data_IF_550317027586
#
_entry.id   IF_550317027586
#
_cell.length_a   1.000
_cell.length_b   1.000
_cell.length_c   1.000
_cell.angle_alpha   90.00
_cell.angle_beta   90.00
_cell.angle_gamma   90.00
#
_symmetry.space_group_name_H-M   'P 1'
#
loop_
_entity.id
_entity.type
_entity.pdbx_description
1 polymer ?
#
# COMPACT_ATOMS: atom_id res chain seq x y z
N UNK A 1 -82.90 -6.78 2.74
CA UNK A 1 -83.31 -5.41 2.99
C UNK A 1 -82.11 -4.97 3.07
N UNK A 2 -81.63 -3.91 2.20
CA UNK A 2 -81.97 -2.42 1.47
C UNK A 2 -80.67 -1.78 2.33
N UNK A 3 -80.37 -0.96 2.03
CA UNK A 3 -80.25 -0.16 0.69
C UNK A 3 -78.32 0.66 0.57
N UNK A 4 -78.98 0.69 -0.74
CA UNK A 4 -77.46 1.45 -1.58
C UNK A 4 -77.57 3.19 -0.92
N UNK A 5 -76.45 3.50 -0.83
CA UNK A 5 -75.94 5.03 -1.43
C UNK A 5 -74.68 5.37 -1.73
N UNK A 6 -74.99 5.29 -3.03
CA UNK A 6 -73.53 6.30 -3.68
C UNK A 6 -73.43 7.87 -3.74
N UNK A 7 -72.45 8.40 -3.51
CA UNK A 7 -72.05 9.75 -4.06
C UNK A 7 -70.79 9.99 -4.49
N UNK A 8 -70.46 10.28 -5.59
CA UNK A 8 -69.51 10.59 -6.44
C UNK A 8 -69.43 12.24 -6.03
N UNK A 9 -68.34 12.76 -6.26
CA UNK A 9 -68.53 14.31 -6.40
C UNK A 9 -66.53 14.20 -6.29
N UNK A 10 -65.98 14.45 -7.45
CA UNK A 10 -65.19 15.34 -8.07
C UNK A 10 -63.76 15.75 -7.44
N UNK A 11 -62.98 15.30 -7.60
CA UNK A 11 -62.29 16.15 -9.75
C UNK A 11 -61.51 16.90 -9.18
N UNK A 12 -60.14 17.62 -9.26
CA UNK A 12 -59.72 18.64 -9.70
C UNK A 12 -58.39 19.74 -8.79
N UNK A 13 -57.64 19.65 -9.15
CA UNK A 13 -56.68 20.44 -8.68
C UNK A 13 -55.70 20.03 -7.61
N UNK A 14 -54.67 19.55 -7.75
CA UNK A 14 -53.16 20.35 -7.39
C UNK A 14 -51.99 19.36 -7.95
N UNK A 15 -51.94 20.09 -9.39
CA UNK A 15 -50.85 20.27 -10.04
C UNK A 15 -50.62 21.73 -10.29
N UNK A 16 -49.43 22.15 -9.92
CA UNK A 16 -49.29 23.18 -9.82
C UNK A 16 -48.35 24.30 -8.78
N UNK A 17 -47.49 23.40 -8.08
CA UNK A 17 -46.74 24.04 -7.08
C UNK A 17 -45.15 23.58 -7.02
N UNK A 18 -44.55 22.39 -7.80
CA UNK A 18 -43.52 22.15 -7.62
C UNK A 18 -42.20 22.82 -8.86
N UNK A 19 -42.85 23.57 -9.99
CA UNK A 19 -42.10 23.64 -10.99
C UNK A 19 -41.60 25.62 -10.84
N UNK A 20 -41.61 26.10 -10.08
CA UNK A 20 -41.37 27.48 -9.49
C UNK A 20 -39.70 27.78 -8.51
N UNK A 21 -39.56 26.81 -7.64
CA UNK A 21 -38.49 27.09 -7.15
C UNK A 21 -36.77 26.47 -7.61
N UNK A 22 -37.04 26.04 -8.81
CA UNK A 22 -35.42 25.84 -9.52
C UNK A 22 -35.12 26.82 -10.19
N UNK A 23 -35.67 28.17 -10.83
CA UNK A 23 -34.92 28.99 -11.61
C UNK A 23 -34.68 30.41 -10.99
N UNK A 24 -34.43 30.13 -9.92
CA UNK A 24 -34.42 31.96 -8.88
C UNK A 24 -32.55 31.31 -8.42
N UNK A 25 -32.12 30.44 -7.74
CA UNK A 25 -30.78 30.22 -7.83
C UNK A 25 -29.80 30.44 -8.84
N UNK A 26 -29.93 30.77 -10.25
CA UNK A 26 -28.69 30.67 -10.87
C UNK A 26 -28.19 32.46 -11.16
N UNK A 27 -28.53 33.52 -10.00
CA UNK A 27 -28.73 34.83 -10.81
C UNK A 27 -27.63 35.61 -9.66
N UNK A 28 -27.19 35.05 -8.50
CA UNK A 28 -25.51 35.81 -8.18
C UNK A 28 -24.53 34.82 -7.64
N UNK A 29 -23.95 34.65 -8.81
CA UNK A 29 -22.53 34.29 -8.39
C UNK A 29 -21.30 35.41 -8.52
N UNK A 30 -20.78 36.18 -7.59
CA UNK A 30 -20.66 37.03 -8.09
C UNK A 30 -18.87 36.59 -8.72
N UNK A 31 -19.21 37.44 -10.29
CA UNK A 31 -17.53 37.45 -11.31
C UNK A 31 -16.62 37.53 -10.13
N UNK A 32 -15.97 36.27 -9.49
CA UNK A 32 -14.42 36.70 -9.39
C UNK A 32 -13.60 36.37 -10.65
N UNK A 33 -13.17 37.90 -11.13
CA UNK A 33 -12.34 38.06 -12.02
C UNK A 33 -10.89 37.72 -11.96
N UNK A 34 -10.00 36.73 -12.71
CA UNK A 34 -8.60 36.57 -12.35
C UNK A 34 -8.26 35.45 -12.04
N UNK A 35 -7.78 34.78 -12.92
CA UNK A 35 -7.00 32.96 -13.00
C UNK A 35 -7.27 32.58 -14.46
N UNK A 36 -6.49 32.42 -14.97
CA UNK A 36 -6.29 31.90 -16.80
C UNK A 36 -6.85 30.35 -16.34
N UNK A 37 -7.93 30.14 -17.56
CA UNK A 37 -9.07 29.47 -17.71
C UNK A 37 -7.48 27.85 -18.42
N UNK A 38 -6.76 27.69 -17.44
CA UNK A 38 -6.44 26.10 -18.24
C UNK A 38 -7.57 25.49 -17.94
N UNK A 39 -7.64 24.63 -19.79
CA UNK A 39 -8.77 23.91 -20.05
C UNK A 39 -8.86 23.13 -19.28
N UNK A 40 -9.71 22.00 -18.79
CA UNK A 40 -9.50 20.91 -18.23
C UNK A 40 -8.48 19.93 -18.86
N UNK A 41 -7.76 19.18 -17.88
CA UNK A 41 -6.87 18.60 -18.33
C UNK A 41 -7.66 17.31 -18.74
N UNK A 42 -7.78 17.12 -19.56
CA UNK A 42 -8.12 15.61 -19.95
C UNK A 42 -7.26 14.62 -20.15
N UNK A 43 -7.83 13.44 -19.33
CA UNK A 43 -7.21 12.19 -19.09
C UNK A 43 -7.23 11.58 -20.56
N UNK A 44 -6.00 11.38 -20.77
CA UNK A 44 -5.64 10.72 -22.30
C UNK A 44 -5.77 8.98 -22.51
N UNK A 45 -5.22 8.46 -20.96
CA UNK A 45 -5.01 7.01 -21.01
C UNK A 45 -5.50 6.74 -19.59
N UNK A 46 -7.22 6.54 -19.16
CA UNK A 46 -8.01 6.69 -18.16
C UNK A 46 -7.46 5.37 -17.46
N UNK A 47 -7.10 3.80 -18.17
CA UNK A 47 -6.85 2.46 -17.86
C UNK A 47 -5.60 2.29 -17.39
N UNK A 48 -5.12 1.88 -15.56
CA UNK A 48 -3.92 2.31 -15.33
C UNK A 48 -4.35 0.62 -14.88
N UNK A 49 -2.92 0.05 -14.88
CA UNK A 49 -2.59 -1.20 -14.27
C UNK A 49 -1.47 -0.81 -13.06
N UNK A 50 -2.25 -1.06 -11.70
CA UNK A 50 -1.30 -0.58 -10.23
C UNK A 50 -1.02 -2.06 -9.72
N UNK A 51 -0.11 -2.01 -9.45
CA UNK A 51 0.14 -2.94 -8.68
C UNK A 51 0.86 -2.96 -7.06
N UNK A 52 0.33 -3.46 -6.19
CA UNK A 52 -0.06 -3.54 -5.04
C UNK A 52 -0.05 -4.45 -4.03
N UNK A 53 1.09 -5.01 -2.94
CA UNK A 53 0.88 -5.72 -2.17
C UNK A 53 -0.54 -5.41 -1.40
N UNK A 54 -1.13 -6.80 -1.26
CA UNK A 54 -2.40 -7.15 -0.47
C UNK A 54 -2.06 -7.24 1.06
N UNK A 55 -1.78 -5.91 1.36
CA UNK A 55 -1.27 -5.66 3.08
C UNK A 55 -1.88 -4.49 3.73
N UNK A 56 -2.23 -4.65 4.88
CA UNK A 56 -2.82 -2.98 5.48
C UNK A 56 -1.91 -2.07 5.28
N UNK A 57 -0.93 -1.92 5.10
CA UNK A 57 0.29 -0.99 4.03
C UNK A 57 -0.44 -0.54 3.13
N UNK A 58 -1.04 -1.12 3.11
CA UNK A 58 -1.84 -0.21 1.03
C UNK A 58 -3.16 0.02 1.23
N UNK A 59 -4.23 -0.12 2.72
CA UNK A 59 -5.20 0.16 2.63
C UNK A 59 -5.71 1.78 2.54
N UNK A 60 -5.07 2.66 2.05
CA UNK A 60 -5.39 3.60 1.79
C UNK A 60 -5.63 3.46 -0.22
N UNK A 61 -5.03 2.92 -0.53
CA UNK A 61 -5.36 2.61 -1.89
C UNK A 61 -6.53 1.89 -1.99
N UNK A 62 -6.68 0.16 -1.20
CA UNK A 62 -7.69 -0.05 -1.30
C UNK A 62 -9.13 0.02 -1.30
N UNK A 63 -9.12 1.33 -0.02
CA UNK A 63 -10.17 2.41 -0.09
C UNK A 63 -10.41 3.58 -1.03
N UNK A 64 -9.53 4.05 -1.68
CA UNK A 64 -9.84 4.52 -2.36
C UNK A 64 -10.43 3.51 -4.14
N UNK A 65 -10.06 2.42 -4.37
CA UNK A 65 -10.52 1.57 -5.02
C UNK A 65 -11.72 0.81 -4.76
N UNK A 66 -12.06 0.67 -3.67
CA UNK A 66 -13.80 0.24 -3.23
C UNK A 66 -14.69 1.24 -2.88
N UNK A 67 -14.38 2.34 -2.58
CA UNK A 67 -15.41 3.28 -2.88
C UNK A 67 -15.04 4.26 -3.82
N UNK A 68 -14.48 3.41 -4.85
CA UNK A 68 -14.87 4.07 -6.38
C UNK A 68 -13.91 5.66 -6.66
N UNK A 69 -13.11 6.05 -5.57
CA UNK A 69 -12.46 7.25 -5.71
C UNK A 69 -11.63 7.62 -7.05
N UNK A 70 -10.84 6.51 -7.21
CA UNK A 70 -10.03 7.00 -8.94
C UNK A 70 -11.09 7.03 -10.10
N UNK A 71 -12.42 6.13 -10.19
CA UNK A 71 -13.42 5.88 -11.02
C UNK A 71 -13.71 6.97 -11.25
N UNK A 72 -14.41 7.91 -10.39
CA UNK A 72 -15.04 9.32 -9.96
C UNK A 72 -14.10 10.75 -10.31
N UNK A 73 -12.56 10.35 -10.97
CA UNK A 73 -11.80 11.00 -11.48
C UNK A 73 -11.68 10.83 -12.89
N UNK A 74 -12.51 9.88 -13.36
CA UNK A 74 -12.63 9.38 -14.64
C UNK A 74 -10.89 7.86 -14.59
N UNK A 75 -10.67 7.53 -13.71
CA UNK A 75 -9.59 6.38 -13.63
C UNK A 75 -10.02 4.90 -13.85
N UNK A 76 -9.60 4.22 -15.01
CA UNK A 76 -10.28 2.97 -14.63
C UNK A 76 -8.85 2.12 -14.10
N UNK A 77 -8.77 2.01 -13.06
CA UNK A 77 -7.52 1.47 -12.36
C UNK A 77 -8.13 -0.29 -12.20
N UNK A 78 -7.20 -0.89 -12.49
CA UNK A 78 -7.22 -2.55 -12.36
C UNK A 78 -6.17 -2.75 -11.20
N UNK A 79 -6.47 -3.28 -10.08
CA UNK A 79 -5.41 -4.08 -9.62
C UNK A 79 -4.88 -5.21 -9.51
N UNK A 80 -3.61 -5.21 -9.69
CA UNK A 80 -1.99 -5.99 -9.96
C UNK A 80 -1.78 -6.54 -8.90
N UNK A 81 -2.20 -8.18 -7.89
CA UNK A 81 -1.59 -8.23 -6.72
C UNK A 81 -0.06 -8.57 -6.72
N UNK A 82 0.55 -7.99 -6.02
CA UNK A 82 2.06 -8.21 -5.79
C UNK A 82 2.75 -8.82 -4.59
N UNK A 83 3.63 -9.68 -4.92
CA UNK A 83 3.70 -10.53 -3.87
C UNK A 83 5.34 -10.06 -3.31
N UNK A 84 5.65 -8.68 -3.79
CA UNK A 84 6.34 -7.69 -3.69
C UNK A 84 6.85 -6.85 -4.03
N UNK A 85 7.42 -5.52 -4.09
CA UNK A 85 7.66 -4.60 -4.63
C UNK A 85 8.54 -4.86 -5.80
N UNK A 86 9.29 -5.66 -5.60
CA UNK A 86 10.74 -5.88 -6.17
C UNK A 86 10.12 -6.93 -7.31
N UNK A 87 8.61 -7.38 -7.50
CA UNK A 87 8.33 -8.24 -9.08
C UNK A 87 7.77 -6.87 -9.74
N UNK A 88 7.09 -6.05 -8.92
CA UNK A 88 6.74 -4.96 -9.67
C UNK A 88 6.98 -3.77 -10.35
N UNK A 89 8.54 -3.52 -9.62
CA UNK A 89 9.44 -2.93 -10.55
C UNK A 89 10.15 -3.21 -11.39
N UNK A 90 10.43 -4.84 -11.54
CA UNK A 90 10.71 -5.46 -12.66
C UNK A 90 9.93 -5.49 -13.46
N UNK A 91 8.76 -5.58 -13.50
CA UNK A 91 8.18 -5.49 -14.47
C UNK A 91 7.70 -4.63 -15.42
N UNK A 92 7.69 -3.26 -14.31
CA UNK A 92 7.81 -1.94 -15.15
C UNK A 92 9.39 -1.21 -15.93
N UNK A 93 10.37 -2.00 -14.87
CA UNK A 93 11.70 -1.72 -15.92
C UNK A 93 11.70 -2.78 -16.85
N UNK A 94 11.42 -3.78 -17.20
CA UNK A 94 11.45 -4.74 -18.62
C UNK A 94 10.34 -4.06 -19.48
N UNK A 95 9.30 -3.09 -19.57
CA UNK A 95 8.08 -3.13 -20.27
C UNK A 95 7.56 -4.45 -20.73
N UNK A 96 7.26 -5.16 -20.45
CA UNK A 96 6.54 -6.51 -20.57
C UNK A 96 5.23 -5.95 -21.20
N UNK A 97 4.61 -6.46 -22.63
CA UNK A 97 3.45 -6.18 -23.03
C UNK A 97 2.64 -6.75 -22.35
N UNK A 98 2.46 -8.39 -21.12
CA UNK A 98 1.37 -8.92 -20.71
C UNK A 98 1.35 -8.15 -19.36
N UNK A 99 2.45 -7.82 -18.54
CA UNK A 99 2.31 -7.18 -17.48
C UNK A 99 2.51 -6.01 -17.25
N UNK A 100 2.32 -4.62 -18.05
CA UNK A 100 2.56 -3.66 -18.10
C UNK A 100 1.70 -2.72 -16.88
N UNK A 101 2.62 -2.28 -15.82
CA UNK A 101 2.31 -1.70 -14.80
C UNK A 101 2.96 -0.28 -14.67
N UNK A 102 1.76 0.68 -14.73
CA UNK A 102 1.85 1.83 -14.87
C UNK A 102 2.25 2.32 -13.45
N UNK A 103 1.84 2.07 -12.07
CA UNK A 103 1.67 2.50 -10.97
C UNK A 103 2.28 1.58 -10.09
N UNK A 104 3.08 1.82 -9.35
CA UNK A 104 3.83 0.48 -7.98
C UNK A 104 3.56 1.41 -6.88
N UNK A 105 2.53 0.65 -5.90
CA UNK A 105 2.64 1.13 -4.61
C UNK A 105 2.81 0.11 -3.52
N UNK A 106 3.92 0.13 -2.89
CA UNK A 106 5.33 -0.95 -2.13
C UNK A 106 5.98 -0.28 -1.55
N UNK A 107 6.72 -1.00 -0.94
CA UNK A 107 8.33 -0.83 0.34
C UNK A 107 9.01 0.08 -0.28
N UNK A 108 9.58 1.17 0.47
CA UNK A 108 10.37 2.33 0.20
C UNK A 108 11.69 1.25 0.01
N UNK A 109 12.14 0.58 1.04
CA UNK A 109 13.43 -0.41 0.94
C UNK A 109 13.95 -0.49 -0.58
N UNK A 110 12.90 -1.83 -1.73
CA UNK A 110 13.17 -2.07 -2.79
C UNK A 110 13.23 -0.78 -3.56
N UNK A 111 12.32 0.36 -3.38
CA UNK A 111 12.57 1.53 -4.55
C UNK A 111 13.64 2.08 -4.52
N UNK A 112 14.33 2.68 -3.39
CA UNK A 112 15.99 2.80 -2.95
C UNK A 112 17.09 1.49 -3.42
N UNK A 113 16.60 0.75 -3.32
CA UNK A 113 17.61 -0.36 -4.11
C UNK A 113 17.43 -0.27 -5.67
N UNK A 114 16.20 -0.21 -6.02
CA UNK A 114 16.13 -0.17 -7.76
C UNK A 114 16.79 0.93 -8.40
N UNK A 115 16.30 2.04 -7.60
CA UNK A 115 17.15 3.41 -7.92
C UNK A 115 18.74 3.55 -7.73
N UNK A 116 19.69 2.74 -6.87
CA UNK A 116 20.76 2.71 -6.83
C UNK A 116 21.30 1.53 -7.68
N UNK A 117 20.74 0.61 -7.77
CA UNK A 117 20.79 -0.18 -9.02
C UNK A 117 21.19 0.83 -10.09
N UNK A 118 20.15 1.49 -11.13
CA UNK A 118 20.08 2.58 -11.74
C UNK A 118 20.97 3.66 -11.73
N UNK A 119 21.71 4.02 -10.86
CA UNK A 119 22.37 5.15 -10.57
C UNK A 119 24.05 4.32 -10.51
N UNK A 120 24.05 3.28 -9.95
CA UNK A 120 25.28 1.95 -10.45
C UNK A 120 25.52 1.49 -12.22
N UNK A 121 24.08 1.37 -12.80
CA UNK A 121 24.26 1.19 -14.05
C UNK A 121 24.68 2.02 -14.98
N UNK A 122 24.48 3.42 -14.45
CA UNK A 122 24.83 4.76 -15.12
C UNK A 122 26.36 5.40 -15.14
N UNK A 123 26.60 4.85 -14.14
CA UNK A 123 28.29 4.81 -13.41
C UNK A 123 29.12 3.84 -14.29
N UNK A 124 28.82 2.49 -14.62
CA UNK A 124 28.86 1.07 -15.27
C UNK A 124 28.40 0.67 -16.30
N UNK A 125 29.29 0.27 -17.27
CA UNK A 125 28.79 -0.11 -19.09
C UNK A 125 28.46 -1.31 -18.67
N UNK A 126 29.04 -2.16 -17.43
CA UNK A 126 28.61 -3.67 -17.04
C UNK A 126 27.67 -4.10 -15.91
N UNK A 127 26.14 -3.43 -16.52
CA UNK A 127 25.27 -3.84 -15.25
C UNK A 127 24.80 -5.41 -15.76
N UNK A 128 24.80 -6.12 -14.69
CA UNK A 128 24.20 -7.41 -14.91
C UNK A 128 22.67 -7.47 -14.83
N UNK A 129 22.30 -8.22 -16.06
CA UNK A 129 20.92 -8.16 -16.18
C UNK A 129 19.59 -8.68 -15.44
N UNK A 130 20.31 -9.16 -13.87
CA UNK A 130 19.43 -9.61 -12.82
C UNK A 130 18.95 -8.62 -12.27
N UNK A 131 19.51 -7.85 -11.61
CA UNK A 131 19.24 -6.96 -10.61
C UNK A 131 17.67 -5.93 -10.89
N UNK A 132 16.97 -5.36 -10.65
CA UNK A 132 16.23 -4.54 -10.83
C UNK A 132 16.52 -3.11 -10.56
N UNK A 133 16.56 -2.64 -11.51
CA UNK A 133 17.39 -1.38 -11.88
C UNK A 133 15.75 -0.28 -12.60
N UNK A 134 15.34 0.93 -11.76
CA UNK A 134 14.74 1.32 -12.24
C UNK A 134 14.66 3.52 -12.13
N UNK A 135 14.52 4.16 -12.91
CA UNK A 135 14.63 5.55 -12.23
C UNK A 135 13.13 5.97 -12.00
N UNK A 136 13.25 6.21 -10.43
CA UNK A 136 11.88 6.36 -9.78
C UNK A 136 11.22 7.57 -9.36
N UNK A 137 9.72 7.98 -9.36
CA UNK A 137 9.18 9.05 -8.54
C UNK A 137 8.77 8.28 -7.52
N UNK A 138 9.04 8.57 -6.74
CA UNK A 138 8.00 8.37 -5.25
C UNK A 138 6.76 9.74 -5.32
N UNK A 139 5.90 9.38 -5.40
CA UNK A 139 4.72 10.74 -5.78
C UNK A 139 3.59 10.59 -4.63
N UNK A 140 3.52 9.14 -4.18
CA UNK A 140 2.48 9.79 -2.63
C UNK A 140 2.78 8.47 -1.72
N UNK A 141 2.89 9.31 -0.42
CA UNK A 141 3.09 8.10 1.17
C UNK A 141 1.92 7.15 1.21
N UNK A 142 2.12 6.10 1.13
CA UNK A 142 1.34 5.13 1.98
C UNK A 142 1.03 5.03 3.36
N UNK A 143 2.59 4.59 4.02
CA UNK A 143 1.89 4.09 5.09
C UNK A 143 3.07 4.20 6.18
N UNK A 144 2.94 4.32 7.43
CA UNK A 144 4.06 4.36 9.00
C UNK A 144 3.83 3.19 9.37
N UNK A 145 4.44 2.76 9.68
CA UNK A 145 3.71 1.26 10.64
C UNK A 145 3.75 1.61 12.37
N UNK A 146 2.63 0.88 12.34
CA UNK A 146 2.01 1.40 14.00
C UNK A 146 2.08 -0.14 14.33
N UNK A 147 2.06 -0.29 16.13
CA UNK A 147 2.49 -1.82 16.62
C UNK A 147 1.32 -2.43 16.73
N UNK A 148 2.01 -3.50 16.39
CA UNK A 148 1.09 -5.01 15.85
C UNK A 148 0.83 -5.18 14.34
N UNK A 149 1.58 -4.01 13.57
CA UNK A 149 1.36 -4.05 11.87
C UNK A 149 2.16 -5.11 11.68
N UNK A 150 3.26 -5.06 12.05
CA UNK A 150 4.31 -6.39 11.47
C UNK A 150 4.69 -6.90 12.32
N UNK A 151 5.15 -7.98 12.42
CA UNK A 151 5.63 -9.16 13.97
C UNK A 151 6.27 -10.40 13.18
N UNK A 152 7.32 -10.77 14.05
CA UNK A 152 7.50 -12.06 14.02
C UNK A 152 7.14 -12.82 15.38
N UNK A 153 6.68 -14.37 14.09
CA UNK A 153 5.89 -14.99 14.69
C UNK A 153 6.53 -16.12 14.93
N UNK A 154 6.12 -17.39 16.02
CA UNK A 154 6.31 -18.23 15.93
C UNK A 154 5.06 -19.46 15.95
N UNK A 155 5.32 -20.58 15.50
CA UNK A 155 4.03 -21.66 15.70
C UNK A 155 4.16 -21.86 17.72
N UNK A 156 2.99 -22.01 18.20
CA UNK A 156 2.55 -22.00 19.60
C UNK A 156 3.28 -22.94 20.43
N UNK A 157 3.69 -24.39 20.33
CA UNK A 157 4.50 -25.37 20.63
C UNK A 157 5.82 -25.13 20.16
N UNK A 158 6.38 -23.82 19.65
CA UNK A 158 7.87 -23.74 19.31
C UNK A 158 8.38 -23.62 20.98
N UNK A 159 10.12 -24.16 20.49
CA UNK A 159 10.74 -24.02 22.09
C UNK A 159 11.32 -22.60 21.83
N UNK A 160 10.80 -21.35 21.15
CA UNK A 160 11.58 -20.45 20.85
C UNK A 160 10.83 -19.15 21.09
N UNK A 161 11.28 -18.38 22.07
CA UNK A 161 10.80 -17.36 22.97
C UNK A 161 11.18 -16.09 23.04
N UNK A 162 12.38 -16.48 22.53
CA UNK A 162 13.44 -14.54 22.65
C UNK A 162 13.67 -14.92 21.34
N UNK A 163 14.03 -13.50 20.93
CA UNK A 163 14.82 -13.43 19.58
C UNK A 163 16.26 -14.01 19.37
N UNK A 164 16.78 -14.31 20.69
CA UNK A 164 18.15 -14.57 20.67
C UNK A 164 18.28 -17.14 20.36
N UNK A 165 16.92 -17.13 20.96
CA UNK A 165 16.66 -18.53 20.19
C UNK A 165 16.41 -18.65 18.57
N UNK A 166 16.78 -17.89 17.73
CA UNK A 166 17.04 -17.60 16.69
C UNK A 166 17.47 -17.65 16.15
N UNK A 167 19.04 -17.91 17.03
CA UNK A 167 20.33 -18.39 16.53
C UNK A 167 20.32 -19.54 15.96
N UNK A 168 20.83 -19.44 14.48
CA UNK A 168 21.24 -20.85 14.01
C UNK A 168 19.99 -21.46 13.30
N UNK A 169 19.08 -20.25 13.47
CA UNK A 169 17.30 -20.87 13.08
C UNK A 169 16.84 -20.05 11.53
N UNK A 170 16.08 -20.76 10.85
CA UNK A 170 15.66 -20.06 9.30
C UNK A 170 14.64 -19.34 9.68
N UNK A 171 14.38 -18.08 9.41
CA UNK A 171 13.41 -16.82 9.52
C UNK A 171 12.85 -16.82 7.97
N UNK A 172 11.44 -16.76 7.72
CA UNK A 172 11.07 -16.43 6.79
C UNK A 172 10.82 -14.69 6.34
N UNK A 173 10.82 -14.89 5.20
CA UNK A 173 10.46 -13.13 4.82
C UNK A 173 9.91 -13.47 3.66
N UNK A 174 9.58 -12.24 2.78
CA UNK A 174 9.14 -12.24 1.55
C UNK A 174 9.86 -12.30 0.31
N UNK A 175 11.17 -11.73 0.41
CA UNK A 175 12.35 -11.40 -0.56
C UNK A 175 13.46 -11.18 0.51
N UNK A 176 14.92 -11.06 -0.91
CA UNK A 176 15.68 -10.89 -0.07
C UNK A 176 15.93 -9.00 -0.03
N UNK A 177 16.32 -8.96 1.20
CA UNK A 177 17.08 -7.36 1.06
C UNK A 177 15.49 -6.31 1.01
N UNK A 178 14.46 -7.05 1.40
CA UNK A 178 13.08 -6.08 1.23
C UNK A 178 12.96 -5.25 2.69
N UNK A 179 11.65 -5.40 3.29
CA UNK A 179 11.42 -4.36 4.50
C UNK A 179 11.14 -5.27 5.44
N UNK A 180 11.02 -6.73 5.00
CA UNK A 180 10.93 -7.12 6.00
C UNK A 180 11.66 -8.58 6.85
N UNK A 181 12.82 -8.25 5.65
CA UNK A 181 14.14 -8.76 5.99
C UNK A 181 14.79 -7.76 6.33
N UNK A 182 14.80 -6.15 6.54
CA UNK A 182 15.13 -5.14 6.95
C UNK A 182 14.80 -5.26 9.05
N UNK A 183 13.64 -5.03 8.60
CA UNK A 183 12.65 -4.98 9.89
C UNK A 183 13.30 -6.30 11.21
N UNK A 184 13.89 -7.31 10.22
CA UNK A 184 13.86 -8.24 11.50
C UNK A 184 15.47 -8.42 11.23
N UNK A 185 16.64 -7.64 10.46
CA UNK A 185 17.66 -7.46 10.28
C UNK A 185 17.61 -7.03 11.92
N UNK A 186 17.16 -5.52 11.78
CA UNK A 186 16.81 -4.14 13.20
C UNK A 186 16.54 -4.62 14.09
N UNK A 187 15.42 -5.66 14.43
CA UNK A 187 15.30 -6.12 15.52
C UNK A 187 16.52 -7.10 16.22
N UNK A 188 16.79 -7.93 15.46
CA UNK A 188 17.79 -8.95 15.75
C UNK A 188 18.84 -8.10 16.67
N UNK A 189 19.73 -6.88 15.45
CA UNK A 189 20.64 -6.31 15.94
C UNK A 189 20.65 -4.94 17.70
N UNK A 190 19.50 -4.70 17.52
CA UNK A 190 18.69 -3.67 18.68
C UNK A 190 18.65 -4.67 19.90
N UNK A 191 18.42 -6.04 19.90
CA UNK A 191 18.76 -6.98 20.99
C UNK A 191 20.05 -7.48 21.18
N UNK A 192 21.34 -7.24 20.29
CA UNK A 192 22.76 -7.49 20.57
C UNK A 192 22.76 -8.91 19.47
N UNK A 193 21.64 -9.06 18.74
CA UNK A 193 22.33 -10.91 18.03
C UNK A 193 22.73 -10.05 16.27
N UNK A 194 24.03 -10.60 16.59
CA UNK A 194 24.11 -11.11 14.90
C UNK A 194 23.26 -11.77 13.37
N UNK A 195 22.52 -10.50 12.80
CA UNK A 195 21.94 -10.53 11.69
C UNK A 195 22.92 -12.03 11.10
N UNK A 196 23.71 -12.29 10.87
CA UNK A 196 25.00 -12.89 9.99
C UNK A 196 24.43 -14.68 10.77
N UNK A 197 24.01 -14.65 12.04
CA UNK A 197 23.82 -15.89 13.28
C UNK A 197 22.40 -16.32 12.91
N UNK A 198 21.22 -15.65 11.92
CA UNK A 198 20.18 -16.09 11.76
C UNK A 198 20.18 -16.21 10.20
N UNK A 199 19.65 -17.42 9.70
CA UNK A 199 19.42 -17.78 8.14
C UNK A 199 18.22 -17.40 7.44
N UNK A 200 17.58 -16.74 6.42
CA UNK A 200 16.75 -16.27 5.94
C UNK A 200 16.38 -16.88 4.62
N UNK A 201 14.68 -17.55 4.95
CA UNK A 201 14.36 -18.46 3.63
C UNK A 201 13.08 -16.88 2.96
N UNK A 202 13.04 -17.16 1.67
CA UNK A 202 11.93 -16.48 1.00
C UNK A 202 11.12 -16.93 0.68
N UNK A 203 9.71 -16.45 0.91
CA UNK A 203 8.36 -17.11 0.49
C UNK A 203 7.65 -16.17 -0.17
N UNK A 204 6.81 -16.13 -0.90
CA UNK A 204 5.89 -15.46 -1.01
C UNK A 204 4.09 -14.93 0.64
N UNK A 205 3.94 -14.00 0.79
CA UNK A 205 3.52 -14.03 2.03
C UNK A 205 1.75 -15.00 2.04
N UNK A 206 1.72 -15.18 0.59
CA UNK A 206 -0.12 -16.37 1.14
C UNK A 206 0.89 -17.63 1.70
N UNK A 207 1.95 -18.22 1.49
CA UNK A 207 2.60 -19.35 1.61
C UNK A 207 3.54 -19.17 3.03
N UNK A 208 3.89 -17.88 3.18
CA UNK A 208 4.60 -17.71 4.67
C UNK A 208 3.95 -18.90 5.76
N UNK A 209 2.68 -19.32 6.19
CA UNK A 209 2.00 -19.41 7.15
C UNK A 209 1.90 -20.86 6.99
N UNK A 210 2.16 -21.43 5.59
CA UNK A 210 2.52 -22.75 5.28
C UNK A 210 3.45 -23.36 5.22
N UNK A 211 4.59 -22.70 5.31
CA UNK A 211 6.07 -22.95 5.56
C UNK A 211 6.33 -22.97 6.90
N UNK A 212 5.85 -21.67 7.79
CA UNK A 212 6.16 -21.80 9.46
C UNK A 212 5.41 -23.44 9.81
N UNK A 213 3.54 -23.81 9.49
CA UNK A 213 3.47 -24.48 10.06
C UNK A 213 4.16 -26.49 9.77
N UNK A 214 4.64 -25.99 8.41
CA UNK A 214 5.84 -27.80 7.77
C UNK A 214 7.18 -27.73 9.26
N UNK A 215 7.39 -26.38 9.60
CA UNK A 215 8.66 -26.34 10.33
C UNK A 215 9.86 -26.21 9.16
N UNK A 216 9.38 -25.81 7.92
CA UNK A 216 10.44 -25.21 7.01
C UNK A 216 11.86 -24.03 7.25
N UNK A 217 10.79 -23.47 8.33
CA UNK A 217 10.67 -21.94 8.72
C UNK A 217 10.89 -22.23 10.34
N UNK A 218 11.38 -21.66 11.13
CA UNK A 218 11.19 -21.57 12.34
C UNK A 218 10.48 -19.82 13.31
N UNK A 219 10.77 -19.20 12.22
CA UNK A 219 10.12 -17.91 12.47
C UNK A 219 9.60 -17.43 11.46
N UNK A 220 8.69 -16.42 11.38
CA UNK A 220 7.87 -16.03 9.78
C UNK A 220 7.89 -14.23 10.65
N UNK A 221 8.17 -13.16 9.83
CA UNK A 221 7.65 -12.00 9.26
C UNK A 221 6.54 -12.10 8.75
N UNK A 222 5.41 -11.63 9.51
CA UNK A 222 4.44 -11.38 9.10
C UNK A 222 3.58 -9.99 9.13
N UNK A 223 3.43 -9.32 7.79
CA UNK A 223 2.27 -7.80 7.84
C UNK A 223 1.21 -8.32 8.05
N UNK A 224 0.20 -7.23 8.70
CA UNK A 224 -1.53 -7.97 8.99
C UNK A 224 -1.74 -7.73 7.33
N UNK A 225 -2.64 -8.51 6.26
CA UNK A 225 -3.81 -9.34 7.79
C UNK A 225 -3.29 -10.69 8.33
N UNK A 226 -1.62 -10.39 7.65
CA UNK A 226 -1.31 -12.07 7.36
C UNK A 226 -0.88 -12.74 8.91
N UNK A 227 -0.51 -12.00 9.91
CA UNK A 227 0.06 -12.27 10.62
C UNK A 227 -1.88 -12.47 11.64
N UNK A 228 -2.53 -11.48 11.53
CA UNK A 228 -4.07 -12.56 12.11
C UNK A 228 -4.70 -13.33 11.73
N UNK A 229 -4.63 -13.32 10.55
CA UNK A 229 -5.37 -14.99 9.86
C UNK A 229 -4.34 -16.42 10.49
N UNK A 230 -2.73 -16.31 10.71
CA UNK A 230 -1.84 -17.21 11.14
C UNK A 230 -2.38 -17.04 12.60
N UNK A 231 -2.46 -16.43 13.17
CA UNK A 231 -3.02 -16.49 14.39
C UNK A 231 -4.05 -17.02 14.68
N UNK A 232 -5.30 -17.06 14.34
CA UNK A 232 -6.82 -17.83 14.01
C UNK A 232 -6.75 -18.88 13.63
N UNK A 233 -5.72 -19.10 12.52
CA UNK A 233 -5.82 -20.29 12.04
C UNK A 233 -5.00 -21.49 12.64
N UNK A 234 -3.93 -21.47 12.84
CA UNK A 234 -2.77 -21.70 13.30
C UNK A 234 -2.62 -21.77 15.17
N UNK A 235 -3.11 -20.39 15.70
CA UNK A 235 -2.73 -19.96 16.44
C UNK A 235 -1.03 -19.75 17.06
N UNK A 236 -0.29 -19.47 15.93
CA UNK A 236 0.70 -18.51 16.14
C UNK A 236 0.94 -17.34 16.82
N UNK A 237 2.36 -17.03 17.47
CA UNK A 237 2.17 -16.08 18.83
C UNK A 237 3.42 -15.34 18.30
N UNK A 238 3.28 -14.41 18.51
CA UNK A 238 3.87 -12.91 18.29
C UNK A 238 5.25 -13.21 19.37
N UNK A 239 6.57 -13.02 18.71
CA UNK A 239 7.51 -12.94 19.23
C UNK A 239 8.00 -11.92 19.57
N UNK A 240 8.02 -11.18 18.97
CA UNK A 240 8.56 -9.40 18.98
C UNK A 240 7.82 -9.07 17.48
N UNK A 241 7.21 -7.79 17.97
CA UNK A 241 7.13 -6.50 17.35
C UNK A 241 7.98 -5.68 16.58
N UNK A 242 8.04 -5.59 15.24
CA UNK A 242 9.04 -4.94 14.51
C UNK A 242 8.81 -3.37 14.62
N UNK A 243 7.65 -2.65 15.26
CA UNK A 243 7.67 -1.59 15.72
C UNK A 243 8.46 -1.09 16.83
N UNK A 244 9.85 -1.28 16.66
CA UNK A 244 10.59 -1.27 18.05
C UNK A 244 12.57 -0.49 17.74
N UNK A 245 12.89 -0.07 18.04
CA UNK A 245 14.17 0.47 18.53
C UNK A 245 14.32 1.48 17.17
N UNK A 246 15.21 1.10 16.03
CA UNK A 246 15.51 2.09 15.05
C UNK A 246 13.96 2.06 14.17
N UNK A 247 13.15 1.08 14.12
CA UNK A 247 12.28 0.68 13.27
C UNK A 247 10.91 1.81 13.76
N UNK A 248 10.55 2.32 14.82
CA UNK A 248 9.21 2.75 14.99
C UNK A 248 8.89 3.79 14.64
N UNK A 249 7.94 3.48 14.40
CA UNK A 249 7.61 4.58 13.89
C UNK A 249 8.16 4.61 11.97
N UNK A 250 8.23 3.22 11.73
CA UNK A 250 8.94 3.08 10.54
C UNK A 250 8.12 3.54 8.98
N UNK A 251 8.39 4.21 8.27
CA UNK A 251 7.94 4.72 6.87
C UNK A 251 7.89 3.39 5.94
N UNK A 252 6.86 2.46 5.85
CA UNK A 252 6.75 1.51 5.21
C UNK A 252 6.54 1.18 3.84
N UNK A 253 5.64 2.24 2.68
CA UNK A 253 5.45 2.09 1.77
C UNK A 253 5.13 3.84 1.15
N UNK A 254 4.78 3.52 0.08
CA UNK A 254 4.53 4.75 -1.11
C UNK A 254 4.05 4.31 -2.25
N UNK A 255 3.74 5.11 -3.03
CA UNK A 255 3.56 5.04 -4.73
C UNK A 255 4.49 5.35 -5.11
N UNK A 256 5.10 4.99 -6.33
CA UNK A 256 6.51 5.16 -7.17
C UNK A 256 5.86 4.37 -8.80
N UNK A 257 6.24 5.50 -9.59
CA UNK A 257 6.04 5.42 -11.48
C UNK A 257 7.88 5.64 -11.43
N UNK A 258 8.20 5.19 -13.26
CA UNK A 258 9.23 6.05 -13.61
C UNK A 258 9.05 7.06 -13.69
N UNK A 259 9.70 8.00 -13.95
CA UNK A 259 10.41 9.17 -14.25
C UNK A 259 9.76 9.60 -16.10
N UNK A 260 9.91 8.39 -17.03
CA UNK A 260 9.70 8.58 -17.95
C UNK A 260 7.91 8.20 -17.78
N UNK A 261 7.37 7.81 -17.28
CA UNK A 261 6.03 7.37 -17.05
C UNK A 261 4.95 8.80 -16.71
N UNK A 262 6.18 9.43 -15.85
CA UNK A 262 5.47 10.65 -14.75
C UNK A 262 5.28 11.88 -15.73
N UNK A 263 6.30 12.05 -16.92
CA UNK A 263 6.61 13.14 -17.92
C UNK A 263 5.50 12.88 -19.03
N UNK A 264 4.87 11.31 -19.41
CA UNK A 264 4.50 11.39 -20.31
C UNK A 264 2.80 11.36 -19.77
N UNK A 265 2.31 11.24 -18.64
CA UNK A 265 0.86 11.21 -17.71
C UNK A 265 0.76 12.02 -16.86
N UNK A 266 1.25 13.66 -17.02
CA UNK A 266 1.17 14.07 -15.79
C UNK A 266 -0.43 14.15 -15.52
N UNK A 267 -1.74 13.68 -15.85
CA UNK A 267 -2.67 14.34 -15.87
C UNK A 267 -3.60 13.10 -14.98
N UNK A 268 -3.31 12.01 -15.43
CA UNK A 268 -3.18 10.67 -15.04
C UNK A 268 -2.62 10.45 -13.59
N UNK A 269 -1.40 11.10 -13.37
CA UNK A 269 -0.83 11.11 -11.72
C UNK A 269 -1.20 11.87 -10.92
N UNK A 270 -1.81 13.66 -11.48
CA UNK A 270 -2.25 13.88 -10.53
C UNK A 270 -3.63 14.11 -10.22
N UNK A 271 -4.72 12.80 -11.28
CA UNK A 271 -5.57 12.10 -10.98
C UNK A 271 -5.59 10.92 -9.90
N UNK A 272 -4.62 10.34 -9.97
CA UNK A 272 -4.43 9.24 -9.28
C UNK A 272 -3.89 9.79 -7.93
N UNK A 273 -3.21 11.09 -7.59
CA UNK A 273 -2.46 11.48 -6.47
C UNK A 273 -3.76 11.49 -5.48
N UNK A 274 -4.79 12.41 -6.30
CA UNK A 274 -5.73 13.23 -5.52
C UNK A 274 -6.73 12.24 -5.21
N UNK A 275 -7.22 10.90 -5.94
CA UNK A 275 -7.68 10.19 -5.39
C UNK A 275 -7.20 9.38 -4.30
N UNK A 276 -5.94 8.64 -4.17
CA UNK A 276 -4.80 8.06 -3.30
C UNK A 276 -5.05 8.83 -2.04
N UNK A 277 -4.99 10.06 -1.75
CA UNK A 277 -4.95 10.88 -0.91
C UNK A 277 -6.09 10.63 -0.47
N UNK A 278 -6.54 10.69 -0.80
CA UNK A 278 -8.38 10.91 -0.34
C UNK A 278 -8.73 9.49 0.38
N UNK A 279 -8.45 8.43 -0.28
CA UNK A 279 -8.21 7.38 0.50
C UNK A 279 -7.17 6.94 1.56
N UNK A 280 -6.52 7.48 1.82
CA UNK A 280 -5.37 7.94 2.69
C UNK A 280 -5.94 8.19 4.01
N UNK A 281 -6.57 9.29 3.80
CA UNK A 281 -7.87 10.52 4.91
C UNK A 281 -8.75 9.60 5.13
N UNK A 282 -9.54 9.02 4.43
CA UNK A 282 -10.60 7.94 5.22
C UNK A 282 -9.93 6.37 5.33
N UNK A 283 -8.84 5.93 4.95
CA UNK A 283 -7.90 4.58 5.93
C UNK A 283 -7.53 5.54 6.97
N UNK A 284 -7.28 6.41 7.57
CA UNK A 284 -6.48 7.13 8.49
C UNK A 284 -7.40 7.55 9.66
N UNK A 285 -8.80 7.63 8.98
CA UNK A 285 -9.82 8.35 10.21
C UNK A 285 -11.10 7.11 10.52
N UNK A 286 -11.25 6.36 9.43
CA UNK A 286 -12.40 5.33 9.82
C UNK A 286 -11.62 3.76 9.29
N UNK A 287 -11.44 3.21 10.69
CA UNK A 287 -11.25 1.36 10.48
C UNK A 287 -12.14 0.69 9.76
N UNK A 288 -13.66 1.26 10.03
CA UNK A 288 -14.86 0.24 9.10
C UNK A 288 -14.65 0.25 7.60
N UNK A 289 -14.28 1.40 7.06
CA UNK A 289 -13.43 1.28 5.55
C UNK A 289 -12.83 0.65 5.18
N UNK A 290 -11.58 0.94 6.28
CA UNK A 290 -10.56 -0.28 5.72
C UNK A 290 -10.51 -1.86 5.61
N UNK A 291 -11.67 -2.03 6.82
CA UNK A 291 -12.24 -3.16 6.93
C UNK A 291 -12.78 -3.91 5.91
N UNK A 292 -14.05 -2.93 5.54
CA UNK A 292 -15.10 -3.14 3.81
C UNK A 292 -13.82 -3.30 2.98
N UNK A 293 -12.80 -2.81 2.82
CA UNK A 293 -11.76 -2.62 1.50
C UNK A 293 -10.78 -4.26 1.59
N UNK A 294 -10.54 -3.67 2.58
CA UNK A 294 -9.96 -5.74 2.95
C UNK A 294 -10.49 -6.86 2.84
N UNK A 295 -11.89 -6.80 3.28
CA UNK A 295 -12.83 -8.06 3.38
C UNK A 295 -12.96 -7.72 1.30
N UNK A 296 -13.47 -6.95 0.80
CA UNK A 296 -14.02 -6.97 -0.61
C UNK A 296 -12.86 -7.10 -1.68
N UNK A 297 -11.82 -7.35 -1.40
CA UNK A 297 -10.21 -8.08 -2.04
C UNK A 297 -10.84 -9.34 -3.31
N UNK A 298 -10.07 -9.75 -4.10
CA UNK A 298 -10.84 -10.93 -4.61
C UNK A 298 -10.13 -11.66 -3.75
N UNK A 299 -11.07 -13.46 -4.10
CA UNK A 299 -10.40 -14.64 -3.19
C UNK A 299 -9.14 -14.58 -4.11
N UNK A 300 -7.79 -14.99 -3.53
CA UNK A 300 -7.87 -15.81 -2.09
C UNK A 300 -7.34 -14.45 -1.22
N UNK A 301 -7.58 -13.38 -1.48
CA UNK A 301 -6.69 -12.27 -1.32
C UNK A 301 -7.72 -11.39 0.18
N UNK A 302 -9.60 -11.77 -0.23
CA UNK A 302 -9.69 -10.90 0.58
C UNK A 302 -9.58 -11.86 2.33
N UNK A 303 -10.11 -10.79 3.59
CA UNK A 303 -10.24 -11.27 4.83
C UNK A 303 -11.33 -11.38 5.21
N UNK A 304 -11.63 -12.44 6.34
CA UNK A 304 -12.91 -12.82 6.61
C UNK A 304 -13.38 -11.66 7.51
N UNK A 305 -14.10 -11.09 7.78
CA UNK A 305 -15.17 -10.09 8.93
C UNK A 305 -13.96 -10.25 10.49
N UNK A 306 -13.86 -11.83 10.97
CA UNK A 306 -12.99 -11.91 12.25
C UNK A 306 -11.53 -11.41 11.98
N UNK A 307 -11.35 -11.46 10.69
CA UNK A 307 -9.50 -10.86 10.62
C UNK A 307 -9.62 -9.64 10.48
N UNK A 308 -10.71 -9.28 9.72
CA UNK A 308 -10.31 -7.78 9.47
C UNK A 308 -10.51 -6.73 11.20
N UNK A 309 -12.29 -7.29 11.47
CA UNK A 309 -12.03 -6.53 13.01
C UNK A 309 -11.07 -6.65 14.01
N UNK A 310 -9.80 -7.47 13.52
CA UNK A 310 -8.68 -7.38 15.15
C UNK A 310 -7.39 -7.31 13.92
N UNK A 311 -7.21 -6.98 13.04
CA UNK A 311 -5.87 -6.57 12.33
C UNK A 311 -5.44 -5.48 12.66
N UNK A 312 -4.16 -5.04 12.87
CA UNK A 312 -3.64 -4.09 13.59
C UNK A 312 -3.16 -3.07 12.33
N UNK A 313 -3.49 -2.10 11.89
CA UNK A 313 -3.34 -0.78 11.33
C UNK A 313 -2.28 0.07 11.59
N UNK A 314 -1.80 0.37 10.26
CA UNK A 314 -0.40 1.30 10.19
C UNK A 314 -1.26 2.93 10.11
N UNK A 315 -0.65 3.51 10.06
CA UNK A 315 -1.17 5.12 9.91
C UNK A 315 -0.86 5.50 8.54
N UNK A 316 -2.02 6.65 7.98
CA UNK A 316 -1.93 6.76 6.42
C UNK A 316 -1.75 8.20 6.44
N UNK A 317 -0.14 8.49 6.17
CA UNK A 317 0.01 10.26 5.71
C UNK A 317 -1.21 10.65 5.18
N UNK A 318 -1.06 12.07 4.31
CA UNK A 318 -1.49 12.33 3.28
C UNK A 318 -0.30 13.28 3.38
N UNK A 319 -0.61 14.25 1.72
CA UNK A 319 0.17 15.57 1.08
C UNK A 319 1.47 14.91 0.64
N UNK A 320 2.08 15.94 0.29
CA UNK A 320 3.47 15.75 0.03
C UNK A 320 4.18 14.74 0.70
N UNK A 321 5.15 14.16 -0.54
CA UNK A 321 6.03 12.68 0.04
C UNK A 321 7.04 13.53 1.16
N UNK A 322 7.26 13.43 2.12
CA UNK A 322 8.29 13.39 2.94
C UNK A 322 9.87 12.68 3.11
N UNK A 323 10.79 13.53 1.79
CA UNK A 323 11.37 13.14 2.07
C UNK A 323 12.51 12.93 2.95
N UNK A 324 12.46 13.35 4.60
CA UNK A 324 12.87 13.02 5.36
C UNK A 324 12.59 11.88 6.45
N UNK A 325 11.26 11.57 6.29
CA UNK A 325 10.78 9.88 6.07
C UNK A 325 11.76 9.07 5.64
N UNK A 326 11.31 9.17 4.46
CA UNK A 326 12.03 8.21 3.37
C UNK A 326 13.08 8.34 3.19
N UNK A 327 14.28 9.27 3.40
CA UNK A 327 15.87 9.70 3.92
C UNK A 327 15.55 8.60 4.77
N UNK A 328 15.03 8.43 6.14
CA UNK A 328 15.66 7.28 7.26
C UNK A 328 15.41 6.24 6.79
N UNK A 329 14.71 5.84 5.80
CA UNK A 329 14.83 4.49 5.20
C UNK A 329 15.99 3.89 4.54
N UNK A 330 16.33 4.92 4.16
CA UNK A 330 17.73 4.95 3.41
C UNK A 330 18.89 4.66 4.35
N UNK A 331 18.94 5.61 5.88
CA UNK A 331 20.12 5.11 6.69
C UNK A 331 20.13 3.75 7.46
N UNK A 332 18.58 4.09 7.57
CA UNK A 332 18.66 2.06 8.57
C UNK A 332 18.68 0.74 7.82
N UNK A 333 18.66 1.18 6.36
CA UNK A 333 18.77 -0.25 5.36
C UNK A 333 21.07 0.36 5.31
N UNK A 334 21.88 1.21 5.47
CA UNK A 334 23.04 1.62 5.68
C UNK A 334 23.24 1.16 6.80
N UNK A 335 22.57 0.94 8.20
CA UNK A 335 22.94 0.56 9.16
C UNK A 335 22.87 -0.75 9.32
N UNK A 336 21.74 -1.29 8.98
CA UNK A 336 21.48 -2.99 9.20
C UNK A 336 21.70 -3.88 7.88
N UNK A 337 21.69 -3.30 6.62
CA UNK A 337 22.14 -3.99 5.74
C UNK A 337 23.45 -3.59 4.58
N UNK A 338 24.12 -2.99 5.77
CA UNK A 338 25.30 -2.02 5.03
C UNK A 338 25.25 -1.48 3.46
N UNK A 339 24.03 -1.06 3.57
CA UNK A 339 23.54 -0.11 1.84
C UNK A 339 24.78 0.62 2.07
N UNK A 340 25.08 0.67 0.83
CA UNK A 340 25.66 2.45 0.66
C UNK A 340 24.75 3.82 0.81
N UNK A 341 26.13 4.93 1.23
CA UNK A 341 25.07 6.31 1.21
C UNK A 341 24.35 7.04 0.31
N UNK A 342 23.04 7.00 0.39
CA UNK A 342 21.68 7.03 -0.82
C UNK A 342 21.05 8.54 -0.40
N UNK A 343 21.20 9.34 -1.30
CA UNK A 343 20.10 10.18 -1.69
C UNK A 343 18.70 10.17 -1.56
N UNK A 344 17.95 10.17 -0.76
CA UNK A 344 16.29 9.95 -1.76
C UNK A 344 15.90 11.21 -2.31
N UNK A 345 16.61 12.56 -2.31
CA UNK A 345 16.00 13.39 -2.65
C UNK A 345 15.65 13.10 -4.32
N UNK A 346 16.63 12.45 -4.93
CA UNK A 346 16.39 12.93 -6.02
C UNK A 346 15.30 12.00 -6.60
N UNK A 347 14.67 10.96 -6.09
CA UNK A 347 13.44 10.31 -6.19
C UNK A 347 12.30 10.82 -5.87
N UNK A 348 12.22 11.63 -4.78
CA UNK A 348 10.68 11.98 -4.30
C UNK A 348 10.18 13.35 -5.55
N UNK A 349 8.91 13.10 -5.79
CA UNK A 349 8.61 14.72 -6.21
C UNK A 349 7.48 15.15 -4.84
N UNK A 350 8.10 17.00 -4.98
CA UNK A 350 6.71 17.15 -4.07
C UNK A 350 5.45 17.72 -4.82
#
# INVERSE_FOLDING_TARGET
MARRFTRAVRGAEVVGAVVAVAVLAILFLPKLTGGGDAAPSVIEEPDLNVAVVPAVDSAGFFVALHQGLFAARGLHVTFIPAVSSETVINAQALSLPLDRIDISCGNYVSYIQAQENYNQGKRSSSASSATVSANLDIFAEGSVMETGAQGLYVMPDSRIRTLADLEGKVIGVNAPGNILYLLAASALADNGLSVSGAHFAYYPLPEMSAMLKAGKIAAAVLPEPFASQAEQSMGVTLLADLDQGATVAFPVQGCAVTRQWAAQHPTELAAFRAAFEQGQEIADTDRAAVEQAMESLPSPLGVSPVTAAVMALDSYPTGPVDAVRVQRVADVMRQFLGFPTFDVGSMVSG
#
